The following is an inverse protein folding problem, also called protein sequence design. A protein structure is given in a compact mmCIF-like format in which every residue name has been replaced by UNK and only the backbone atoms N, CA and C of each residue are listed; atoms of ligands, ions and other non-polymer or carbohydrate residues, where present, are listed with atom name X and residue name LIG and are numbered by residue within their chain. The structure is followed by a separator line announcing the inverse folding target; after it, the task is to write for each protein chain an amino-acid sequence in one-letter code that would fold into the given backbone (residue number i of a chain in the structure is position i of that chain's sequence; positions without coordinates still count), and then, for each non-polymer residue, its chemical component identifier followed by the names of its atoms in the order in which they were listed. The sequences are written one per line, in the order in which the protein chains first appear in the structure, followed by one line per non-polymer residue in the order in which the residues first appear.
data_IF_831362225291
#
_entry.id   IF_831362225291
#
_cell.length_a   1.000
_cell.length_b   1.000
_cell.length_c   1.000
_cell.angle_alpha   90.00
_cell.angle_beta   90.00
_cell.angle_gamma   90.00
#
_symmetry.space_group_name_H-M   'P 1'
#
loop_
_entity.id
_entity.type
_entity.pdbx_description
1 polymer ?
#
# COMPACT_ATOMS: atom_id res chain seq x y z
N UNK A 1 10.13 -6.01 14.80
CA UNK A 1 8.75 -5.81 14.53
C UNK A 1 7.70 -7.35 14.59
N UNK A 2 6.85 -7.60 15.32
CA UNK A 2 5.93 -8.28 14.66
C UNK A 2 4.65 -8.26 14.02
N UNK A 3 4.86 -9.00 13.42
CA UNK A 3 2.94 -8.61 12.35
C UNK A 3 2.21 -9.05 13.10
N UNK A 4 1.17 -8.94 13.19
CA UNK A 4 -0.07 -9.13 14.24
C UNK A 4 -1.29 -9.65 13.44
N UNK A 5 -1.44 -9.00 11.80
CA UNK A 5 -2.10 -9.29 10.92
C UNK A 5 -1.93 -8.77 9.32
N UNK A 6 -2.92 -9.52 8.57
CA UNK A 6 -2.77 -9.29 7.21
C UNK A 6 -3.15 -8.86 6.32
N UNK A 7 -3.07 -8.12 5.49
CA UNK A 7 -3.75 -7.06 4.76
C UNK A 7 -4.78 -8.40 3.85
N UNK A 8 -5.90 -7.84 3.17
CA UNK A 8 -7.01 -8.83 2.75
C UNK A 8 -7.62 -8.56 1.30
N UNK A 9 -8.04 -6.51 1.67
CA UNK A 9 -8.75 -5.91 0.89
C UNK A 9 -7.85 -4.57 0.91
N UNK A 10 -7.94 -3.75 -0.56
CA UNK A 10 -7.79 -2.51 -0.37
C UNK A 10 -8.87 -1.54 -0.78
N UNK A 11 -9.38 -0.57 -0.15
CA UNK A 11 -11.00 -0.02 -0.27
C UNK A 11 -10.11 1.65 -1.05
N UNK A 12 -10.59 1.98 -1.82
CA UNK A 12 -10.04 3.06 -2.49
C UNK A 12 -11.13 4.09 -2.15
N UNK A 13 -10.17 5.20 -1.32
CA UNK A 13 -11.23 6.67 -0.85
C UNK A 13 -10.66 8.34 -1.32
N UNK A 14 -10.12 7.91 -2.38
CA UNK A 14 -9.66 9.26 -3.05
C UNK A 14 -9.42 8.93 -4.55
N UNK A 15 -9.25 10.24 -4.88
CA UNK A 15 -8.33 9.95 -6.44
C UNK A 15 -6.65 9.93 -6.40
N UNK A 16 -6.41 9.57 -7.33
CA UNK A 16 -5.20 10.00 -7.64
C UNK A 16 -4.38 11.95 -7.76
N UNK A 17 -3.62 11.70 -6.89
CA UNK A 17 -3.28 13.33 -7.29
C UNK A 17 -1.83 13.09 -7.02
N UNK A 18 -0.52 14.57 -7.10
CA UNK A 18 -0.21 14.70 -6.32
C UNK A 18 0.82 14.71 -5.15
N UNK A 19 1.13 14.26 -4.72
CA UNK A 19 1.33 14.24 -3.15
C UNK A 19 1.93 15.88 -2.40
N UNK A 20 1.09 16.81 -1.86
CA UNK A 20 1.43 18.01 -1.82
C UNK A 20 2.42 18.19 -0.09
N UNK A 21 3.39 17.12 0.17
CA UNK A 21 4.19 17.62 0.88
C UNK A 21 5.99 17.58 0.56
N UNK A 22 6.34 18.76 0.92
CA UNK A 22 7.50 18.79 -0.12
C UNK A 22 8.27 18.27 -0.47
N UNK A 23 8.84 17.26 0.51
CA UNK A 23 10.15 16.42 -0.28
C UNK A 23 9.32 14.78 -1.09
N UNK A 24 7.81 14.93 -0.63
CA UNK A 24 7.00 14.05 -1.57
C UNK A 24 6.07 14.73 -2.91
N UNK A 25 6.52 15.79 -3.32
CA UNK A 25 6.45 16.26 -4.71
C UNK A 25 6.31 15.70 -5.53
N UNK A 26 7.99 14.94 -5.70
CA UNK A 26 8.04 14.18 -6.79
C UNK A 26 7.17 12.65 -7.11
N UNK A 27 5.77 12.41 -5.74
CA UNK A 27 5.02 11.21 -5.85
C UNK A 27 3.94 11.59 -6.31
N UNK A 28 3.02 10.99 -6.83
CA UNK A 28 1.79 10.49 -7.16
C UNK A 28 0.87 10.07 -5.58
N UNK A 29 0.39 10.03 -5.18
CA UNK A 29 -0.37 9.76 -3.84
C UNK A 29 -2.03 9.36 -4.12
N UNK A 30 -2.60 8.38 -3.36
CA UNK A 30 -3.58 7.91 -3.68
C UNK A 30 -4.27 7.31 -2.33
N UNK A 31 -4.72 7.90 -1.67
CA UNK A 31 -5.65 7.97 -0.52
C UNK A 31 -6.20 6.07 -0.44
N UNK A 32 -6.18 5.10 0.47
CA UNK A 32 -6.64 4.10 0.37
C UNK A 32 -7.20 3.62 1.70
N UNK A 33 -8.07 2.93 2.11
CA UNK A 33 -7.78 1.98 3.49
C UNK A 33 -7.67 0.51 3.20
N UNK A 34 -6.82 0.03 4.22
CA UNK A 34 -6.49 -1.45 4.27
C UNK A 34 -6.94 -2.22 5.23
N UNK A 35 -7.80 -2.91 5.24
CA UNK A 35 -8.95 -4.26 5.39
C UNK A 35 -7.51 -5.51 5.95
N UNK A 36 -7.41 -5.26 6.82
CA UNK A 36 -6.65 -6.52 7.21
C UNK A 36 -7.50 -7.75 8.38
N UNK A 37 -7.26 -8.92 8.09
CA UNK A 37 -7.64 -10.35 8.74
C UNK A 37 -8.14 -10.46 10.11
N UNK A 38 -7.61 -9.32 11.09
CA UNK A 38 -7.92 -8.85 12.19
C UNK A 38 -9.42 -7.88 12.97
N UNK A 39 -9.43 -7.63 11.43
CA UNK A 39 -10.73 -6.86 11.65
C UNK A 39 -10.12 -5.48 11.50
N UNK A 40 -9.07 -5.13 11.82
CA UNK A 40 -8.51 -4.18 11.55
C UNK A 40 -8.91 -3.15 10.16
N UNK A 41 -9.04 -1.72 10.33
CA UNK A 41 -9.18 -0.74 9.07
C UNK A 41 -7.93 0.06 9.15
N UNK A 42 -7.20 0.45 8.49
CA UNK A 42 -6.24 1.55 8.32
C UNK A 42 -6.25 2.62 6.95
N UNK A 43 -5.84 3.82 7.35
CA UNK A 43 -5.73 4.40 6.46
C UNK A 43 -4.50 4.49 6.03
N UNK A 44 -4.04 4.39 4.71
CA UNK A 44 -2.90 4.14 3.89
C UNK A 44 -2.84 5.10 2.97
N UNK A 45 -1.50 5.54 2.23
CA UNK A 45 -1.39 6.38 1.31
C UNK A 45 -0.40 5.56 -0.12
N UNK A 46 -0.72 5.17 -0.63
CA UNK A 46 0.10 4.56 -1.82
C UNK A 46 0.27 5.53 -2.61
N UNK A 47 2.03 5.30 -2.69
CA UNK A 47 2.73 6.02 -3.45
C UNK A 47 3.48 5.86 -5.03
N UNK A 48 3.35 6.07 -5.88
CA UNK A 48 4.22 6.20 -6.99
C UNK A 48 4.62 7.03 -7.75
N UNK A 49 6.18 6.79 -8.04
CA UNK A 49 7.25 8.30 -8.51
C UNK A 49 7.50 8.12 -9.67
N UNK A 50 7.59 9.71 -10.09
CA UNK A 50 7.51 10.25 -11.26
C UNK A 50 6.04 10.38 -11.89
N UNK A 51 5.54 9.00 -11.77
CA UNK A 51 4.42 8.84 -12.86
C UNK A 51 2.96 8.26 -12.38
N UNK A 52 1.91 8.49 -12.28
CA UNK A 52 0.68 7.81 -11.69
C UNK A 52 1.02 6.32 -11.89
N UNK A 53 1.36 6.24 -12.99
CA UNK A 53 0.99 4.51 -13.70
C UNK A 53 0.95 3.56 -13.12
N UNK A 54 1.56 3.44 -12.57
CA UNK A 54 1.06 2.14 -10.95
C UNK A 54 0.06 2.34 -10.55
N UNK A 55 -0.16 3.40 -9.80
CA UNK A 55 -1.62 3.68 -9.17
C UNK A 55 -2.51 3.42 -10.05
N UNK A 56 -2.62 3.78 -11.63
CA UNK A 56 -3.65 3.52 -12.16
C UNK A 56 -3.49 2.37 -12.62
N UNK A 57 -3.00 1.31 -13.04
CA UNK A 57 -2.51 0.09 -12.99
C UNK A 57 -3.70 -1.08 -12.04
N UNK A 58 -3.09 -0.44 -10.89
CA UNK A 58 -3.88 -1.06 -9.43
C UNK A 58 -5.11 -0.47 -9.22
N UNK A 59 -5.94 0.66 -9.86
CA UNK A 59 -6.98 1.06 -10.03
C UNK A 59 -7.64 -0.11 -11.41
N UNK A 60 -7.20 0.06 -12.48
CA UNK A 60 -7.64 -1.07 -13.36
C UNK A 60 -7.55 -2.42 -12.98
N UNK A 61 -7.23 -3.13 -12.38
CA UNK A 61 -6.42 -4.42 -11.97
C UNK A 61 -5.91 -4.86 -13.08
N UNK A 62 -4.75 -4.15 -13.86
CA UNK A 62 -4.01 -4.42 -14.68
C UNK A 62 -3.43 -5.61 -14.28
N UNK A 63 -3.46 -6.61 -15.36
CA UNK A 63 -2.61 -7.72 -14.89
C UNK A 63 -2.87 -8.46 -13.06
N UNK A 64 -3.66 -8.28 -13.14
CA UNK A 64 -3.74 -8.79 -11.32
C UNK A 64 -3.02 -8.30 -10.09
N UNK A 65 -2.32 -6.95 -10.50
CA UNK A 65 -1.89 -5.96 -9.84
C UNK A 65 -2.63 -5.44 -8.32
N UNK A 66 -3.92 -5.46 -8.62
CA UNK A 66 -4.77 -5.16 -7.31
C UNK A 66 -4.75 -6.28 -6.54
N UNK A 67 -5.05 -7.30 -6.60
CA UNK A 67 -4.88 -8.59 -6.37
C UNK A 67 -3.95 -9.34 -5.56
N UNK A 68 -2.88 -8.94 -6.12
CA UNK A 68 -1.44 -8.89 -5.68
C UNK A 68 -0.92 -8.17 -4.58
N UNK A 69 -1.38 -6.87 -4.55
CA UNK A 69 -1.00 -5.82 -3.65
C UNK A 69 -2.02 -5.82 -2.26
N UNK A 70 -3.50 -6.27 -2.66
CA UNK A 70 -4.10 -6.33 -1.61
C UNK A 70 -3.63 -7.63 -0.55
N UNK A 71 -2.54 -8.42 -0.86
CA UNK A 71 -2.23 -9.61 0.04
C UNK A 71 -0.49 -8.98 0.58
N UNK A 72 -0.09 -7.95 0.70
CA UNK A 72 1.31 -7.36 0.12
C UNK A 72 1.10 -6.70 1.70
N UNK A 73 0.35 -6.41 2.83
CA UNK A 73 0.75 -5.45 3.33
C UNK A 73 0.82 -6.64 4.90
N UNK A 74 1.52 -5.88 6.10
CA UNK A 74 1.35 -6.69 7.64
C UNK A 74 1.24 -5.28 8.27
N UNK A 75 0.22 -5.39 9.33
CA UNK A 75 -0.16 -4.39 10.19
C UNK A 75 1.03 -5.16 11.54
N UNK A 76 1.81 -4.50 12.21
CA UNK A 76 2.45 -4.68 13.22
C UNK A 76 1.93 -4.17 14.49
N UNK A 77 2.38 -4.66 15.90
CA UNK A 77 2.15 -4.69 17.18
C UNK A 77 2.06 -2.98 17.64
N UNK A 78 2.67 -2.32 16.90
CA UNK A 78 2.92 -0.73 17.12
C UNK A 78 2.09 -0.39 16.01
N UNK A 79 0.93 -0.68 15.44
CA UNK A 79 -0.32 0.34 14.32
C UNK A 79 0.49 0.59 13.24
N UNK A 80 1.92 -0.06 12.84
CA UNK A 80 2.56 0.40 11.28
C UNK A 80 2.08 -0.40 10.31
N UNK A 81 1.78 0.08 9.34
CA UNK A 81 1.50 -0.66 7.91
C UNK A 81 2.56 -1.16 7.74
N UNK A 82 3.23 -2.17 7.15
CA UNK A 82 4.94 -2.67 6.36
C UNK A 82 3.93 -3.40 5.35
N UNK A 83 4.98 -2.87 4.29
CA UNK A 83 4.87 -3.68 2.73
C UNK A 83 5.83 -4.76 2.80
N UNK A 84 5.60 -6.09 2.99
CA UNK A 84 5.80 -7.35 2.48
C UNK A 84 6.91 -8.11 1.74
N UNK A 85 6.18 -7.56 0.37
CA UNK A 85 6.92 -7.68 -0.91
C UNK A 85 8.51 -7.72 -0.46
N UNK A 86 8.74 -6.89 0.06
CA UNK A 86 10.33 -6.29 0.71
C UNK A 86 11.00 -7.22 1.03
N UNK A 87 10.37 -8.25 2.21
CA UNK A 87 10.90 -8.92 3.25
C UNK A 87 11.54 -10.24 3.01
N UNK A 88 11.13 -10.50 1.60
CA UNK A 88 11.96 -11.51 1.19
C UNK A 88 13.40 -11.62 0.66
N UNK A 89 13.55 -10.42 0.37
CA UNK A 89 14.63 -10.14 -0.30
C UNK A 89 16.02 -9.68 0.85
N UNK A 90 15.37 -9.08 1.89
CA UNK A 90 16.28 -8.71 3.12
C UNK A 90 16.46 -9.61 4.15
N UNK A 91 16.28 -11.19 3.68
CA UNK A 91 16.66 -12.02 4.47
C UNK A 91 18.15 -13.02 4.22
N UNK A 92 18.67 -12.33 2.68
CA UNK A 92 19.60 -12.86 1.97
C UNK A 92 20.93 -11.98 1.80
N UNK A 93 21.56 -11.06 3.02
CA UNK A 93 22.48 -10.61 2.77
C UNK A 93 23.10 -10.67 3.97
#
# INVERSE_FOLDING_TARGET
MKIIARSVSIEVIGEIDRCHDGENSKFYCLPVKIHFDNGEVKEYMLRAHGEPKTLRDFLENKKGLKDKMEKSFGLTEDGKILYLYSTEEASNS
#
